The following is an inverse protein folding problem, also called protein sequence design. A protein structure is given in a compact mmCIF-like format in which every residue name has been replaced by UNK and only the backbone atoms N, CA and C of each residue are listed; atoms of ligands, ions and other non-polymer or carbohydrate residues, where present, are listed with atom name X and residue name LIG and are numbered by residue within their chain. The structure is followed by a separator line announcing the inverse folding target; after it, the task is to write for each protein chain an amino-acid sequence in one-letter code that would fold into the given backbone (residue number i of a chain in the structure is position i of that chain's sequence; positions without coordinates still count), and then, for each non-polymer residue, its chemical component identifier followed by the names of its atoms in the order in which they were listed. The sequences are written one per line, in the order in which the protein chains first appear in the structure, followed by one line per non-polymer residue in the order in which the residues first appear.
data_IF_052611780875
#
_entry.id   IF_052611780875
#
_cell.length_a   1.000
_cell.length_b   1.000
_cell.length_c   1.000
_cell.angle_alpha   90.00
_cell.angle_beta   90.00
_cell.angle_gamma   90.00
#
_symmetry.space_group_name_H-M   'P 1'
#
loop_
_entity.id
_entity.type
_entity.pdbx_description
1 polymer ?
#
# COMPACT_ATOMS: atom_id res chain seq x y z
N UNK A 1 -54.03 -14.25 -17.23
CA UNK A 1 -52.90 -13.25 -18.19
C UNK A 1 -51.48 -13.34 -17.12
N UNK A 2 -50.40 -14.44 -17.31
CA UNK A 2 -49.39 -14.51 -16.52
C UNK A 2 -48.20 -14.42 -17.44
N UNK A 3 -47.76 -13.44 -17.07
CA UNK A 3 -46.46 -12.48 -18.18
C UNK A 3 -45.23 -12.90 -16.89
N UNK A 4 -44.17 -13.93 -17.75
CA UNK A 4 -43.61 -15.29 -17.23
C UNK A 4 -42.00 -13.62 -17.86
N UNK A 5 -41.59 -13.60 -16.50
CA UNK A 5 -39.96 -12.69 -17.00
C UNK A 5 -38.92 -13.44 -17.01
N UNK A 6 -38.78 -13.41 -18.18
CA UNK A 6 -37.15 -14.15 -18.61
C UNK A 6 -36.25 -13.60 -17.46
N UNK A 7 -35.62 -13.99 -17.04
CA UNK A 7 -34.42 -13.80 -16.67
C UNK A 7 -33.45 -13.86 -17.46
N UNK A 8 -32.36 -12.69 -18.10
CA UNK A 8 -31.43 -12.85 -19.11
C UNK A 8 -30.17 -13.40 -17.85
N UNK A 9 -29.30 -14.73 -18.11
CA UNK A 9 -28.22 -14.62 -17.33
C UNK A 9 -27.14 -13.86 -17.96
N UNK A 10 -26.71 -13.19 -17.19
CA UNK A 10 -25.22 -12.13 -17.94
C UNK A 10 -24.14 -12.79 -17.66
N UNK A 11 -23.17 -13.60 -18.22
CA UNK A 11 -22.14 -14.39 -18.63
C UNK A 11 -21.15 -12.88 -17.88
N UNK A 12 -20.55 -12.79 -16.51
CA UNK A 12 -19.52 -12.28 -16.46
C UNK A 12 -18.43 -13.07 -16.41
N UNK A 13 -17.58 -12.82 -17.79
CA UNK A 13 -16.24 -12.98 -18.06
C UNK A 13 -15.09 -12.65 -16.63
N UNK A 14 -15.13 -13.81 -15.89
CA UNK A 14 -13.87 -13.89 -15.31
C UNK A 14 -12.37 -14.00 -15.46
N UNK A 15 -12.08 -13.06 -15.92
CA UNK A 15 -10.28 -13.11 -16.37
C UNK A 15 -9.42 -14.00 -15.31
N UNK A 16 -9.84 -15.08 -15.16
CA UNK A 16 -8.93 -16.01 -14.24
C UNK A 16 -7.60 -15.34 -14.78
N UNK A 17 -6.26 -14.75 -13.52
CA UNK A 17 -5.29 -14.62 -14.04
C UNK A 17 -4.08 -15.48 -13.39
N UNK A 18 -4.26 -16.96 -13.83
CA UNK A 18 -3.27 -17.77 -14.11
C UNK A 18 -1.94 -17.53 -13.19
N UNK A 19 -1.62 -17.51 -12.20
CA UNK A 19 -0.15 -17.22 -11.74
C UNK A 19 0.42 -18.49 -11.39
N UNK A 20 0.89 -19.06 -12.59
CA UNK A 20 1.98 -20.71 -11.88
C UNK A 20 2.71 -19.95 -11.02
N UNK A 21 2.77 -20.76 -10.20
CA UNK A 21 3.63 -20.92 -8.98
C UNK A 21 4.54 -21.99 -9.06
N UNK A 22 5.65 -21.80 -10.10
CA UNK A 22 6.90 -22.65 -9.80
C UNK A 22 7.89 -22.88 -8.30
N UNK A 23 7.22 -23.32 -7.37
CA UNK A 23 7.65 -24.14 -6.52
C UNK A 23 9.11 -25.16 -6.84
N UNK A 24 10.27 -24.56 -7.19
CA UNK A 24 11.54 -25.41 -7.08
C UNK A 24 11.85 -25.70 -6.12
N UNK A 25 11.97 -26.92 -5.75
CA UNK A 25 12.45 -28.05 -4.71
C UNK A 25 14.01 -27.76 -4.71
N UNK A 26 14.69 -27.72 -4.12
CA UNK A 26 15.95 -27.33 -3.30
C UNK A 26 16.67 -28.59 -2.72
N UNK A 27 17.24 -29.50 -3.47
CA UNK A 27 18.08 -30.95 -2.91
C UNK A 27 18.53 -30.15 -1.77
N UNK A 28 18.73 -30.50 -0.58
CA UNK A 28 19.20 -30.65 0.53
C UNK A 28 21.04 -31.55 -0.05
N UNK A 29 22.08 -30.94 0.01
CA UNK A 29 22.87 -31.72 0.58
C UNK A 29 23.77 -31.38 1.57
N UNK A 30 24.77 -32.72 1.76
CA UNK A 30 24.96 -33.68 3.47
C UNK A 30 26.74 -32.85 4.05
N UNK A 31 26.55 -32.21 4.49
CA UNK A 31 27.88 -31.64 5.06
C UNK A 31 28.76 -32.80 5.46
N UNK A 32 30.11 -33.03 4.70
CA UNK A 32 31.21 -33.88 4.88
C UNK A 32 32.00 -32.95 5.81
N UNK A 33 32.42 -33.71 6.96
CA UNK A 33 33.38 -33.30 8.06
C UNK A 33 34.89 -33.76 7.43
N UNK A 34 35.33 -32.72 7.90
CA UNK A 34 36.93 -32.26 6.76
C UNK A 34 37.93 -31.63 7.30
N UNK A 35 38.71 -31.72 8.13
CA UNK A 35 40.05 -31.13 8.60
C UNK A 35 40.27 -29.50 8.62
N UNK A 36 40.51 -29.44 9.63
CA UNK A 36 41.20 -27.80 10.57
C UNK A 36 42.59 -28.33 9.77
N UNK A 37 43.08 -26.98 9.18
CA UNK A 37 43.96 -26.61 8.82
C UNK A 37 44.91 -24.96 9.09
N UNK A 38 45.85 -24.49 9.48
CA UNK A 38 46.54 -24.01 10.21
C UNK A 38 46.17 -22.35 9.39
N UNK A 39 45.49 -21.35 10.89
CA UNK A 39 45.17 -19.79 9.86
C UNK A 39 45.82 -18.75 9.16
N UNK A 40 45.03 -18.78 8.08
CA UNK A 40 45.18 -18.16 6.82
C UNK A 40 45.72 -16.64 8.00
N UNK A 41 46.61 -15.71 7.48
CA UNK A 41 46.35 -14.22 8.08
C UNK A 41 44.70 -13.95 7.26
N UNK A 42 44.40 -12.84 8.38
CA UNK A 42 43.38 -11.69 8.16
C UNK A 42 43.47 -10.54 6.98
N UNK A 43 42.79 -11.37 5.84
CA UNK A 43 42.44 -10.19 4.48
C UNK A 43 42.02 -8.76 4.94
N UNK A 44 42.51 -7.81 4.42
CA UNK A 44 41.58 -7.00 5.17
C UNK A 44 39.94 -6.91 5.07
N UNK A 45 39.06 -6.54 6.21
CA UNK A 45 37.89 -6.56 6.03
C UNK A 45 37.06 -5.95 4.85
N UNK A 46 36.70 -6.57 4.22
CA UNK A 46 35.81 -5.59 3.04
C UNK A 46 34.94 -5.04 3.10
N UNK A 47 34.79 -4.03 2.93
CA UNK A 47 33.99 -2.75 3.38
C UNK A 47 32.21 -2.95 3.50
N UNK A 48 31.41 -2.97 4.14
CA UNK A 48 30.23 -3.60 3.64
C UNK A 48 29.80 -4.24 2.76
N UNK A 49 29.13 -5.50 3.46
CA UNK A 49 28.43 -6.13 2.73
C UNK A 49 27.20 -5.76 3.98
N UNK A 50 25.76 -5.16 3.01
CA UNK A 50 25.18 -4.90 3.27
C UNK A 50 24.49 -6.42 4.09
N UNK A 51 24.18 -6.65 5.21
CA UNK A 51 23.65 -7.44 6.20
C UNK A 51 22.17 -8.25 5.26
N UNK A 52 21.98 -9.35 5.16
CA UNK A 52 20.42 -9.77 4.55
C UNK A 52 19.12 -8.71 4.80
N UNK A 53 19.67 -8.59 6.61
CA UNK A 53 18.18 -7.61 7.21
C UNK A 53 18.26 -6.20 6.62
N UNK A 54 19.31 -5.62 6.77
CA UNK A 54 19.16 -4.21 6.10
C UNK A 54 19.29 -4.35 4.22
N UNK A 55 19.33 -5.25 3.73
CA UNK A 55 18.39 -5.25 2.28
C UNK A 55 17.00 -6.09 2.09
N UNK A 56 16.59 -6.75 3.40
CA UNK A 56 15.56 -6.69 3.20
C UNK A 56 14.19 -5.33 3.34
N UNK A 57 14.94 -4.80 4.34
CA UNK A 57 14.30 -3.43 5.33
C UNK A 57 14.56 -2.26 4.41
N UNK A 58 15.65 -2.56 3.37
CA UNK A 58 15.51 -1.50 1.99
C UNK A 58 14.66 -2.39 1.23
N UNK A 59 14.15 -3.38 1.30
CA UNK A 59 12.92 -3.51 0.20
C UNK A 59 11.82 -3.58 0.22
N UNK A 60 11.35 -3.43 1.55
CA UNK A 60 10.66 -3.02 2.14
C UNK A 60 9.98 -1.25 2.57
N UNK A 61 10.80 -0.80 2.37
CA UNK A 61 11.31 0.55 2.63
C UNK A 61 10.48 1.33 1.18
N UNK A 62 9.15 1.63 1.22
CA UNK A 62 8.98 2.75 0.00
C UNK A 62 9.62 4.13 -0.15
N UNK A 63 10.55 4.44 0.94
CA UNK A 63 11.44 5.59 1.23
C UNK A 63 12.66 5.54 0.61
N UNK A 64 13.26 4.43 0.28
CA UNK A 64 14.57 4.16 -0.11
C UNK A 64 14.48 4.62 -1.22
N UNK A 65 15.84 5.50 -1.28
CA UNK A 65 16.62 5.57 -2.91
C UNK A 65 16.70 4.74 -4.20
N UNK A 66 15.23 3.77 -3.95
CA UNK A 66 15.26 3.19 -4.82
C UNK A 66 13.85 3.16 -6.07
N UNK A 67 13.95 3.27 -7.49
CA UNK A 67 12.44 2.96 -8.16
C UNK A 67 11.75 1.73 -7.59
N UNK A 68 10.67 1.73 -7.54
CA UNK A 68 9.55 0.61 -7.16
C UNK A 68 8.13 0.46 -7.94
N UNK A 69 7.62 -0.33 -8.34
CA UNK A 69 6.47 -0.72 -9.43
C UNK A 69 5.59 -1.52 -8.34
N UNK A 70 4.43 -1.08 -7.88
CA UNK A 70 3.64 -2.00 -7.41
C UNK A 70 2.28 -2.41 -7.66
N UNK A 71 2.18 -3.56 -7.87
CA UNK A 71 0.79 -4.09 -8.48
C UNK A 71 0.02 -4.85 -7.46
N UNK A 72 -1.21 -3.61 -7.39
CA UNK A 72 -2.60 -4.76 -6.43
C UNK A 72 -3.34 -5.44 -6.55
N UNK A 73 -3.99 -5.81 -5.82
CA UNK A 73 -5.79 -6.16 -6.50
C UNK A 73 -6.46 -6.15 -4.94
N UNK A 74 -7.28 -5.98 -4.56
CA UNK A 74 -8.01 -5.75 -3.24
C UNK A 74 -9.43 -5.96 -3.47
N UNK A 75 -9.86 -6.50 -2.90
CA UNK A 75 -11.58 -6.66 -2.52
C UNK A 75 -12.02 -6.79 -1.42
N UNK A 76 -13.38 -6.32 -1.44
CA UNK A 76 -14.27 -5.88 -0.11
C UNK A 76 -15.30 -6.22 -0.26
N UNK A 77 -15.67 -7.57 -0.13
CA UNK A 77 -16.85 -8.16 -0.63
C UNK A 77 -18.20 -7.98 0.86
N UNK A 78 -17.55 -7.46 2.09
CA UNK A 78 -18.49 -7.25 3.24
C UNK A 78 -18.44 -5.46 3.74
N UNK A 79 -19.47 -4.75 4.45
CA UNK A 79 -19.16 -3.87 5.05
C UNK A 79 -20.17 -3.99 6.16
N UNK A 80 -19.85 -3.29 7.21
CA UNK A 80 -20.30 -3.01 8.10
C UNK A 80 -21.96 -1.68 8.68
N UNK A 81 -21.71 -1.15 7.41
CA UNK A 81 -22.81 0.08 6.69
C UNK A 81 -23.31 -0.04 5.60
N UNK A 82 -24.42 0.45 6.09
CA UNK A 82 -24.78 0.24 4.23
C UNK A 82 -25.16 1.89 3.51
N UNK A 83 -23.99 2.74 4.31
CA UNK A 83 -23.64 3.78 3.91
C UNK A 83 -21.90 4.19 3.33
N UNK A 84 -22.01 4.70 1.62
CA UNK A 84 -20.84 4.84 0.66
C UNK A 84 -20.69 6.25 1.45
N UNK A 85 -19.31 6.62 0.96
CA UNK A 85 -18.66 8.07 0.85
C UNK A 85 -19.73 9.17 0.56
N UNK A 86 -20.25 9.05 -0.43
CA UNK A 86 -21.21 10.19 -1.11
C UNK A 86 -22.86 10.49 -0.29
N UNK A 87 -22.57 9.33 0.91
CA UNK A 87 -24.22 9.39 1.41
C UNK A 87 -25.32 8.64 1.56
N UNK A 88 -25.04 8.14 -0.05
CA UNK A 88 -26.11 6.96 -0.53
C UNK A 88 -26.13 5.66 -0.07
N UNK A 89 -27.22 4.82 -0.30
CA UNK A 89 -27.23 3.54 0.55
C UNK A 89 -26.14 2.75 -0.49
N UNK A 90 -25.69 1.64 0.08
CA UNK A 90 -24.54 0.62 -0.46
C UNK A 90 -25.47 -0.30 -1.21
N UNK A 91 -25.74 -0.31 -2.37
CA UNK A 91 -25.67 -1.77 -3.73
C UNK A 91 -24.95 -3.25 -2.55
N UNK A 92 -26.18 -4.29 -2.15
CA UNK A 92 -25.38 -5.95 -2.38
C UNK A 92 -24.04 -5.83 -3.23
N UNK A 93 -23.23 -6.95 -2.75
CA UNK A 93 -22.19 -7.14 -3.28
C UNK A 93 -20.70 -6.65 -2.37
N UNK A 94 -19.61 -7.14 -3.72
CA UNK A 94 -18.05 -6.92 -3.25
C UNK A 94 -18.20 -5.49 -4.50
N UNK A 95 -16.87 -4.85 -3.50
CA UNK A 95 -16.11 -3.48 -4.38
C UNK A 95 -15.09 -4.23 -4.66
N UNK A 96 -14.10 -4.26 -5.79
CA UNK A 96 -12.44 -4.36 -5.94
C UNK A 96 -11.96 -3.55 -6.75
N UNK A 97 -10.62 -3.32 -6.27
CA UNK A 97 -9.77 -2.45 -7.58
C UNK A 97 -8.91 -2.90 -7.60
N UNK A 98 -8.01 -3.02 -8.78
CA UNK A 98 -6.95 -2.97 -9.28
C UNK A 98 -5.98 -1.65 -9.26
N UNK A 99 -4.57 -1.70 -8.29
CA UNK A 99 -3.44 -0.69 -8.25
C UNK A 99 -2.58 -0.99 -8.75
N UNK A 100 -1.97 0.17 -9.36
CA UNK A 100 -0.65 0.19 -9.70
C UNK A 100 -0.17 1.46 -8.74
N UNK A 101 0.98 1.22 -8.48
CA UNK A 101 1.66 2.30 -7.75
C UNK A 101 3.02 2.34 -8.27
N UNK A 102 3.34 3.53 -8.82
CA UNK A 102 4.81 4.18 -8.86
C UNK A 102 5.26 4.78 -8.15
N UNK A 103 6.84 4.24 -7.66
CA UNK A 103 7.89 5.29 -6.91
C UNK A 103 9.27 5.68 -7.54
N UNK A 104 9.69 6.85 -7.82
CA UNK A 104 10.51 7.66 -8.82
C UNK A 104 11.45 8.61 -7.77
N UNK A 105 12.75 7.68 -7.51
CA UNK A 105 13.27 8.67 -6.54
C UNK A 105 14.37 9.90 -7.61
N UNK A 106 14.78 10.87 -6.78
CA UNK A 106 15.27 11.61 -7.80
C UNK A 106 16.09 12.07 -6.56
N UNK A 107 17.57 11.55 -6.73
CA UNK A 107 18.47 11.67 -5.53
C UNK A 107 19.40 12.86 -6.13
N UNK A 108 19.89 14.03 -4.90
CA UNK A 108 20.57 15.03 -5.15
C UNK A 108 21.54 14.81 -3.67
N UNK A 109 22.30 15.40 -4.18
CA UNK A 109 23.96 15.41 -2.87
C UNK A 109 23.16 15.96 -1.27
N UNK A 110 22.31 17.09 -1.12
CA UNK A 110 21.85 17.08 -0.18
C UNK A 110 20.27 17.05 0.25
N UNK A 111 19.66 16.52 -0.47
CA UNK A 111 17.95 15.65 -0.48
C UNK A 111 18.21 15.22 -1.41
N UNK A 112 16.84 14.08 -1.15
CA UNK A 112 16.17 13.05 -2.16
C UNK A 112 14.59 13.80 -2.26
N UNK A 113 13.87 13.58 -3.56
CA UNK A 113 12.60 13.79 -3.51
C UNK A 113 12.19 12.91 -4.43
N UNK A 114 10.97 12.12 -3.65
CA UNK A 114 10.10 11.12 -3.83
C UNK A 114 9.08 11.15 -4.37
N UNK A 115 9.17 11.46 -5.94
CA UNK A 115 7.10 11.18 -6.14
C UNK A 115 6.97 10.06 -6.07
N UNK A 116 5.49 10.10 -5.69
CA UNK A 116 4.57 8.77 -6.06
C UNK A 116 3.08 8.96 -7.00
N UNK A 117 2.82 8.52 -7.71
CA UNK A 117 1.98 8.25 -8.20
C UNK A 117 1.23 6.83 -7.83
N UNK A 118 -0.35 7.24 -7.65
CA UNK A 118 -1.06 5.64 -6.95
C UNK A 118 -2.41 5.95 -7.97
N UNK A 119 -2.59 4.73 -9.13
CA UNK A 119 -3.78 4.55 -10.08
C UNK A 119 -4.27 3.35 -9.26
N UNK A 120 -5.92 3.40 -9.35
CA UNK A 120 -6.69 2.19 -9.15
C UNK A 120 -7.60 2.44 -9.74
N UNK A 121 -8.08 1.18 -10.30
CA UNK A 121 -9.32 1.09 -11.48
C UNK A 121 -10.39 0.29 -10.52
N UNK A 122 -11.01 1.13 -10.15
CA UNK A 122 -12.39 -0.16 -9.61
C UNK A 122 -13.28 -0.55 -10.25
N UNK A 123 -14.03 -1.40 -9.32
CA UNK A 123 -15.32 -2.16 -9.95
C UNK A 123 -16.09 -2.08 -8.83
N UNK A 124 -17.44 -1.62 -9.03
CA UNK A 124 -18.30 -1.68 -7.62
C UNK A 124 -19.36 -3.07 -7.71
N UNK A 125 -20.26 -3.19 -6.78
CA UNK A 125 -20.75 -3.82 -6.42
C UNK A 125 -22.08 -3.83 -7.88
N UNK A 126 -22.53 -3.10 -8.40
CA UNK A 126 -23.38 -2.88 -9.50
C UNK A 126 -22.77 -3.00 -10.83
N UNK A 127 -21.47 -3.11 -10.75
CA UNK A 127 -20.70 -3.84 -11.86
C UNK A 127 -20.09 -2.56 -12.54
N UNK A 128 -20.27 -1.28 -11.92
CA UNK A 128 -19.81 0.05 -12.74
C UNK A 128 -18.10 -0.10 -12.45
N UNK A 129 -17.50 -0.24 -13.53
CA UNK A 129 -16.13 -0.04 -13.51
C UNK A 129 -15.34 1.36 -13.75
N UNK A 130 -14.35 1.88 -13.28
CA UNK A 130 -13.58 3.02 -14.16
C UNK A 130 -12.19 3.50 -12.83
N UNK A 131 -12.18 4.88 -13.43
CA UNK A 131 -10.64 4.91 -12.48
C UNK A 131 -11.41 5.27 -11.57
N UNK A 132 -10.45 5.27 -10.37
CA UNK A 132 -10.63 5.77 -9.18
C UNK A 132 -9.67 7.57 -9.24
N UNK A 133 -9.65 8.06 -7.95
CA UNK A 133 -8.75 9.44 -7.46
C UNK A 133 -7.36 9.12 -7.72
N UNK A 134 -6.65 9.14 -8.76
CA UNK A 134 -5.19 9.18 -8.87
C UNK A 134 -4.72 9.96 -7.73
N UNK A 135 -3.58 9.41 -7.27
CA UNK A 135 -3.24 10.37 -5.89
C UNK A 135 -1.52 10.43 -6.31
N UNK A 136 -1.11 11.65 -6.14
CA UNK A 136 0.28 12.17 -6.84
C UNK A 136 0.65 13.15 -5.54
N UNK A 137 1.90 12.61 -4.98
CA UNK A 137 2.61 13.19 -3.86
C UNK A 137 4.00 13.15 -4.09
N UNK A 138 5.06 14.11 -3.65
CA UNK A 138 6.61 14.56 -3.69
C UNK A 138 6.94 14.48 -2.21
N UNK A 139 7.79 13.65 -1.49
CA UNK A 139 8.29 13.48 -0.20
C UNK A 139 9.83 14.36 -0.69
N UNK A 140 10.14 15.48 -0.09
CA UNK A 140 11.27 16.41 0.01
C UNK A 140 11.81 15.62 1.33
N UNK A 141 13.54 15.13 1.09
CA UNK A 141 13.65 14.11 2.30
C UNK A 141 15.29 14.67 2.06
N UNK A 142 15.75 15.79 3.18
CA UNK A 142 16.89 16.49 3.54
C UNK A 142 17.86 15.24 4.12
N UNK A 143 18.29 15.22 3.43
CA UNK A 143 19.53 14.31 4.29
C UNK A 143 20.31 14.52 6.03
N UNK A 144 19.63 16.27 5.94
CA UNK A 144 19.84 16.69 7.57
C UNK A 144 19.01 16.19 8.56
N UNK A 145 17.72 15.72 8.02
CA UNK A 145 17.04 15.20 8.57
C UNK A 145 16.46 13.67 9.04
N UNK A 146 17.91 12.68 8.89
CA UNK A 146 18.34 11.66 8.92
C UNK A 146 18.74 11.97 10.47
N UNK A 147 17.98 10.18 10.81
CA UNK A 147 17.95 10.42 12.17
C UNK A 147 18.85 8.54 12.68
N UNK A 148 19.83 8.55 12.99
CA UNK A 148 20.66 7.16 12.54
C UNK A 148 20.00 6.29 11.18
N UNK A 149 19.35 5.26 11.30
CA UNK A 149 18.84 4.92 9.83
C UNK A 149 17.58 5.27 9.38
N UNK A 150 16.66 6.07 10.57
CA UNK A 150 15.94 6.52 9.91
C UNK A 150 15.43 7.89 9.38
N UNK A 151 14.64 8.14 8.26
CA UNK A 151 14.45 9.40 7.61
C UNK A 151 13.21 9.78 7.85
N UNK A 152 13.02 11.06 7.41
CA UNK A 152 11.91 12.37 7.26
C UNK A 152 11.69 12.96 6.48
N UNK A 153 10.55 13.18 5.54
CA UNK A 153 10.03 13.89 4.28
C UNK A 153 8.86 14.06 4.39
N UNK A 154 8.41 15.01 3.65
CA UNK A 154 7.42 16.24 3.91
C UNK A 154 7.45 16.80 2.14
N UNK A 155 6.21 16.92 1.53
CA UNK A 155 6.20 17.11 0.28
C UNK A 155 4.40 17.29 0.06
N UNK A 156 4.11 17.98 -1.31
CA UNK A 156 2.73 18.61 -1.95
C UNK A 156 2.11 17.38 -2.32
N UNK A 157 0.89 16.80 -1.75
CA UNK A 157 -0.02 16.32 -2.55
C UNK A 157 -1.33 16.57 -3.79
N UNK A 158 -1.49 15.86 -4.48
CA UNK A 158 -2.34 16.41 -5.45
C UNK A 158 -3.46 14.64 -5.74
N UNK A 159 -5.06 15.08 -5.52
CA UNK A 159 -5.53 13.71 -6.21
C UNK A 159 -6.55 14.41 -7.41
N UNK A 160 -6.02 13.49 -8.60
CA UNK A 160 -6.74 14.18 -9.71
C UNK A 160 -8.32 13.15 -9.75
N UNK A 161 -9.48 14.32 -10.46
CA UNK A 161 -10.59 13.65 -10.39
C UNK A 161 -10.79 12.14 -10.94
N UNK A 162 -11.67 11.54 -10.09
CA UNK A 162 -11.96 10.19 -11.14
C UNK A 162 -13.13 9.74 -11.44
N UNK A 163 -13.58 8.54 -11.65
CA UNK A 163 -14.70 8.37 -12.48
C UNK A 163 -15.89 8.50 -11.30
N UNK A 164 -17.18 9.37 -11.83
CA UNK A 164 -18.24 9.74 -11.06
C UNK A 164 -19.04 8.22 -10.34
N UNK A 165 -18.99 7.05 -11.04
CA UNK A 165 -19.26 6.22 -10.66
C UNK A 165 -18.95 5.16 -9.67
N UNK A 166 -17.79 5.48 -9.55
CA UNK A 166 -16.85 4.52 -8.50
C UNK A 166 -15.98 5.48 -7.71
N UNK A 167 -15.76 6.69 -7.97
CA UNK A 167 -14.99 7.61 -7.30
C UNK A 167 -15.53 9.03 -7.49
N UNK A 168 -14.78 10.07 -6.84
CA UNK A 168 -14.59 11.85 -6.44
C UNK A 168 -14.34 12.01 -7.87
N UNK A 169 -15.38 13.12 -8.73
CA UNK A 169 -14.76 13.77 -9.80
C UNK A 169 -14.02 15.24 -9.76
N UNK A 170 -13.86 15.05 -8.09
CA UNK A 170 -13.10 16.78 -7.45
C UNK A 170 -11.62 16.42 -7.80
N UNK A 171 -11.05 17.67 -7.84
CA UNK A 171 -9.83 17.78 -7.81
C UNK A 171 -9.68 17.53 -5.83
N UNK A 172 -8.21 17.47 -5.47
CA UNK A 172 -7.86 17.42 -4.13
C UNK A 172 -6.57 18.10 -3.97
N UNK A 173 -6.28 18.71 -3.00
CA UNK A 173 -4.33 19.04 -2.61
C UNK A 173 -4.38 19.01 -1.38
N UNK A 174 -3.36 18.92 -1.34
CA UNK A 174 -2.50 18.76 0.47
C UNK A 174 -1.04 18.62 0.19
N UNK A 175 -0.57 18.26 1.84
CA UNK A 175 0.57 17.20 1.82
C UNK A 175 0.67 15.99 2.48
N UNK A 176 2.00 15.60 1.95
CA UNK A 176 2.40 14.29 2.82
C UNK A 176 3.26 14.67 3.40
N UNK A 177 3.74 13.94 4.61
CA UNK A 177 4.70 13.63 5.33
C UNK A 177 5.07 12.50 5.73
N UNK A 178 6.08 11.73 5.72
CA UNK A 178 6.95 10.71 6.15
C UNK A 178 7.35 10.49 6.99
N UNK A 179 7.69 9.46 8.50
CA UNK A 179 8.72 9.12 9.12
C UNK A 179 9.58 7.76 8.92
N UNK A 180 10.00 7.14 8.56
CA UNK A 180 10.78 6.04 8.45
C UNK A 180 11.96 5.41 8.90
N UNK A 181 11.90 4.51 9.92
CA UNK A 181 13.11 3.44 10.54
C UNK A 181 13.44 2.19 10.39
N UNK A 182 14.36 1.64 10.84
CA UNK A 182 14.75 0.38 10.32
C UNK A 182 15.55 0.08 11.95
N UNK A 183 15.49 -1.12 12.58
CA UNK A 183 16.31 -1.39 13.87
C UNK A 183 16.52 -3.13 14.03
N UNK A 184 17.42 -3.47 13.46
CA UNK A 184 17.58 -5.50 13.12
C UNK A 184 16.34 -5.40 12.49
N UNK A 185 15.54 -6.80 13.15
CA UNK A 185 14.40 -7.01 12.22
C UNK A 185 13.30 -6.34 12.13
N UNK A 186 13.30 -5.68 12.28
CA UNK A 186 12.19 -4.47 12.34
C UNK A 186 12.21 -3.13 11.65
N UNK A 187 11.25 -3.12 10.78
CA UNK A 187 11.07 -1.89 9.66
C UNK A 187 9.82 -0.71 9.92
N UNK A 188 9.76 -0.13 10.27
CA UNK A 188 8.25 0.63 10.66
C UNK A 188 8.43 2.20 10.40
N UNK A 189 7.26 2.82 10.39
CA UNK A 189 7.27 4.39 10.03
C UNK A 189 5.74 4.33 9.95
N UNK A 190 5.58 6.10 9.85
CA UNK A 190 4.19 6.71 9.68
C UNK A 190 4.33 7.41 8.31
N UNK A 191 2.94 7.23 7.76
CA UNK A 191 2.84 8.23 6.79
C UNK A 191 1.36 9.23 7.04
N UNK A 192 1.91 10.24 6.79
CA UNK A 192 0.39 11.57 7.23
C UNK A 192 0.06 11.85 5.79
N UNK A 193 -1.08 11.82 5.40
CA UNK A 193 -1.77 12.75 4.17
C UNK A 193 -3.09 13.60 4.74
N UNK A 194 -2.99 15.05 4.05
CA UNK A 194 -3.99 15.76 4.47
C UNK A 194 -4.36 16.02 3.12
N UNK A 195 -5.48 15.99 2.80
CA UNK A 195 -6.27 16.42 1.84
C UNK A 195 -7.03 17.44 1.51
N UNK A 196 -7.48 18.67 1.04
CA UNK A 196 -8.37 19.38 1.04
C UNK A 196 -9.06 18.86 -0.13
N UNK A 197 -10.41 19.13 -0.77
CA UNK A 197 -11.25 19.20 -1.44
C UNK A 197 -11.54 20.44 -2.07
N UNK A 198 -11.48 20.60 -3.62
CA UNK A 198 -11.91 21.92 -4.01
C UNK A 198 -13.65 21.65 -4.53
N UNK A 199 -13.93 21.50 -3.31
CA UNK A 199 -15.79 21.33 -3.26
C UNK A 199 -16.17 22.53 -3.22
N UNK A 200 -17.41 22.34 -4.00
CA UNK A 200 -18.67 23.43 -3.41
C UNK A 200 -19.04 23.14 -2.16
N UNK A 201 -19.15 23.67 -1.02
CA UNK A 201 -19.49 22.77 0.38
C UNK A 201 -21.02 22.75 -0.01
N UNK A 202 -21.99 23.31 -0.57
CA UNK A 202 -23.89 23.17 -1.37
C UNK A 202 -23.40 22.02 -1.97
N UNK A 203 -22.94 21.91 -3.06
CA UNK A 203 -22.95 20.95 -3.40
C UNK A 203 -22.91 19.33 -2.85
N UNK A 204 -22.31 19.30 -1.18
CA UNK A 204 -22.29 17.53 -1.00
C UNK A 204 -23.38 17.86 -0.07
N UNK A 205 -23.98 16.31 -0.03
CA UNK A 205 -24.47 16.13 1.18
C UNK A 205 -24.31 15.98 2.15
N UNK A 206 -25.46 16.74 3.57
CA UNK A 206 -24.69 17.01 4.93
C UNK A 206 -23.89 16.04 5.84
N UNK A 207 -24.11 14.77 4.83
CA UNK A 207 -23.85 13.18 5.57
C UNK A 207 -22.40 12.94 4.98
N UNK A 208 -21.94 13.50 3.92
CA UNK A 208 -20.70 12.99 3.27
C UNK A 208 -19.52 12.88 4.10
N UNK A 209 -18.99 11.78 4.71
CA UNK A 209 -18.18 11.93 5.46
C UNK A 209 -16.49 11.78 4.23
N UNK A 210 -14.95 12.16 4.81
CA UNK A 210 -13.93 12.35 3.53
C UNK A 210 -13.66 12.71 2.62
N UNK A 211 -14.45 14.26 3.18
CA UNK A 211 -14.44 15.93 2.73
C UNK A 211 -13.05 16.31 2.58
N UNK A 212 -12.33 16.64 3.64
CA UNK A 212 -11.62 16.83 4.53
C UNK A 212 -10.44 15.89 4.96
N UNK A 213 -9.69 14.69 4.77
CA UNK A 213 -9.57 13.60 5.41
C UNK A 213 -7.74 13.98 5.62
N UNK A 214 -7.45 14.18 7.28
CA UNK A 214 -6.48 13.50 7.72
C UNK A 214 -6.27 11.55 7.75
N UNK A 215 -5.18 11.52 7.03
CA UNK A 215 -5.08 9.70 6.69
C UNK A 215 -3.63 9.83 7.53
N UNK A 216 -3.73 8.74 8.18
CA UNK A 216 -2.38 8.14 9.42
C UNK A 216 -2.29 6.88 8.95
N UNK A 217 -1.15 6.32 8.01
CA UNK A 217 -1.00 4.89 7.80
C UNK A 217 0.20 4.93 8.49
N UNK A 218 0.41 4.11 9.59
CA UNK A 218 1.16 3.17 10.51
C UNK A 218 1.71 1.78 9.33
N UNK A 219 3.21 1.61 9.98
CA UNK A 219 3.44 0.60 9.05
C UNK A 219 4.52 -0.09 10.02
N UNK A 220 4.36 -1.36 10.41
CA UNK A 220 4.70 -1.74 11.17
C UNK A 220 5.09 -3.73 10.33
N UNK A 221 7.37 -3.79 10.43
CA UNK A 221 6.96 -5.13 9.71
C UNK A 221 8.27 -5.40 10.13
N UNK A 222 7.84 -7.16 10.85
CA UNK A 222 8.94 -7.54 11.34
C UNK A 222 9.36 -8.76 10.55
N UNK A 223 10.80 -9.12 10.58
CA UNK A 223 10.85 -10.03 9.49
C UNK A 223 11.08 -11.36 10.26
N UNK A 224 11.28 -12.41 9.42
CA UNK A 224 10.71 -13.79 10.69
C UNK A 224 11.70 -14.70 9.98
N UNK A 225 13.05 -14.58 9.14
CA UNK A 225 14.08 -15.12 8.23
C UNK A 225 13.57 -15.37 7.07
N UNK A 226 14.38 -16.43 6.30
CA UNK A 226 14.05 -16.51 4.97
C UNK A 226 13.79 -15.29 3.82
N UNK A 227 13.37 -14.25 3.87
CA UNK A 227 12.79 -13.39 3.36
C UNK A 227 11.35 -13.09 3.63
N UNK A 228 11.01 -14.39 4.55
CA UNK A 228 9.66 -13.69 5.27
C UNK A 228 9.60 -12.72 6.38
N UNK A 229 8.35 -11.86 6.34
CA UNK A 229 7.75 -11.24 7.26
C UNK A 229 6.47 -11.10 7.27
N UNK A 230 6.22 -10.80 8.52
CA UNK A 230 4.69 -10.06 9.30
C UNK A 230 4.83 -8.90 9.28
N UNK A 231 3.63 -7.91 9.02
CA UNK A 231 2.97 -6.65 9.23
C UNK A 231 1.64 -6.26 9.66
N UNK A 232 1.00 -5.13 9.97
CA UNK A 232 0.27 -4.13 10.22
C UNK A 232 -0.49 -4.12 8.87
N UNK A 233 -0.35 -4.44 8.09
CA UNK A 233 -0.79 -4.34 6.36
C UNK A 233 -0.59 -2.45 6.06
N UNK A 234 -1.52 -2.12 4.93
CA UNK A 234 -1.42 -0.87 4.35
C UNK A 234 -2.79 0.02 4.96
N UNK A 235 -3.00 -0.28 5.51
CA UNK A 235 -3.99 0.30 6.61
C UNK A 235 -4.13 1.81 6.79
N UNK A 236 -4.73 2.97 6.58
CA UNK A 236 -4.89 4.16 6.51
C UNK A 236 -5.97 4.36 7.51
N UNK A 237 -5.64 4.72 8.67
CA UNK A 237 -6.80 5.64 9.86
C UNK A 237 -6.53 6.90 9.31
N UNK A 238 -8.03 7.24 9.55
CA UNK A 238 -8.92 8.82 8.85
C UNK A 238 -9.33 9.16 9.99
N UNK A 239 -9.42 10.29 9.94
CA UNK A 239 -10.23 11.66 10.66
C UNK A 239 -10.77 12.85 9.64
N UNK A 240 -11.77 12.71 9.46
CA UNK A 240 -12.46 14.25 8.62
C UNK A 240 -12.39 15.09 9.44
N UNK A 241 -12.37 16.45 9.15
CA UNK A 241 -12.35 17.88 9.89
C UNK A 241 -13.59 18.28 10.11
N UNK A 242 -14.26 17.49 8.78
CA UNK A 242 -15.52 18.91 8.75
C UNK A 242 -16.55 18.13 9.58
N UNK A 243 -16.73 16.56 9.75
CA UNK A 243 -17.42 15.58 10.41
C UNK A 243 -17.22 15.34 12.07
N UNK A 244 -15.67 15.74 12.24
CA UNK A 244 -14.89 15.16 13.33
C UNK A 244 -15.21 13.80 13.54
N UNK A 245 -15.15 12.74 12.49
CA UNK A 245 -15.27 11.31 13.18
C UNK A 245 -14.06 10.84 12.39
N UNK A 246 -14.28 9.49 13.13
CA UNK A 246 -12.77 8.63 13.19
C UNK A 246 -12.84 6.61 12.27
N UNK A 247 -12.42 7.01 11.61
CA UNK A 247 -12.23 5.71 10.62
C UNK A 247 -10.88 4.80 11.19
N UNK A 248 -10.87 3.85 11.86
CA UNK A 248 -9.66 3.06 12.15
C UNK A 248 -10.24 1.58 11.55
N UNK A 249 -9.10 1.13 10.30
CA UNK A 249 -8.84 0.05 10.24
C UNK A 249 -7.70 -0.88 10.94
N UNK A 250 -8.06 -2.36 10.65
CA UNK A 250 -6.66 -2.89 11.29
C UNK A 250 -6.21 -3.75 10.71
N UNK A 251 -5.37 -4.33 10.64
CA UNK A 251 -4.67 -5.62 9.51
C UNK A 251 -3.47 -6.39 9.58
N UNK A 252 -3.44 -7.73 9.32
CA UNK A 252 -2.30 -8.33 9.24
C UNK A 252 -2.07 -8.32 7.80
N UNK A 253 -0.47 -8.37 8.03
CA UNK A 253 -0.18 -8.86 5.93
C UNK A 253 0.85 -9.92 6.81
N UNK A 254 1.13 -10.92 5.68
CA UNK A 254 2.04 -12.18 5.40
C UNK A 254 2.86 -12.00 4.50
N UNK A 255 4.16 -11.82 4.09
CA UNK A 255 5.06 -11.26 2.60
C UNK A 255 6.57 -12.21 3.10
N UNK A 256 6.67 -12.39 1.40
CA UNK A 256 7.91 -12.56 1.43
C UNK A 256 8.82 -11.71 0.48
N UNK A 257 10.30 -11.23 0.52
CA UNK A 257 10.90 -10.42 -0.10
C UNK A 257 11.99 -11.28 -0.89
N UNK A 258 12.45 -11.63 -2.08
CA UNK A 258 13.52 -12.20 -3.28
C UNK A 258 14.07 -11.09 -3.49
N UNK A 259 15.36 -10.94 -2.24
CA UNK A 259 16.36 -9.90 -3.01
C UNK A 259 16.80 -10.96 -4.00
N UNK A 260 17.57 -10.19 -4.87
CA UNK A 260 18.48 -10.31 -6.70
C UNK A 260 19.59 -9.45 -6.99
N UNK A 261 20.63 -9.99 -7.05
CA UNK A 261 21.16 -8.75 -7.46
C UNK A 261 21.00 -7.41 -8.51
N UNK A 262 20.19 -7.58 -9.28
CA UNK A 262 19.40 -6.64 -9.93
C UNK A 262 18.24 -5.63 -9.41
N UNK A 263 17.96 -5.55 -8.36
CA UNK A 263 17.06 -5.82 -7.35
C UNK A 263 15.98 -7.03 -6.80
N UNK A 264 14.33 -6.18 -6.02
CA UNK A 264 14.15 -7.54 -5.37
C UNK A 264 12.59 -7.38 -5.56
N UNK A 265 12.00 -8.64 -5.22
CA UNK A 265 10.19 -8.68 -5.79
C UNK A 265 10.07 -8.97 -3.79
N UNK A 266 8.99 -7.84 -3.98
CA UNK A 266 8.27 -8.08 -2.99
C UNK A 266 6.47 -8.94 -2.95
N UNK A 267 6.22 -10.07 -2.39
CA UNK A 267 4.88 -10.52 -2.50
C UNK A 267 4.15 -10.63 -1.08
N UNK A 268 3.18 -10.21 -1.06
CA UNK A 268 2.27 -10.47 -0.13
C UNK A 268 0.76 -10.08 0.28
N UNK A 269 -0.07 -11.12 1.02
CA UNK A 269 -1.57 -11.15 1.17
C UNK A 269 -1.67 -10.82 2.56
N UNK A 270 -2.56 -10.03 2.35
CA UNK A 270 -3.47 -8.99 3.95
C UNK A 270 -4.61 -9.17 3.74
N UNK A 271 -4.78 -9.19 4.96
CA UNK A 271 -6.11 -8.84 5.41
C UNK A 271 -6.79 -7.62 6.36
N UNK A 272 -8.09 -7.28 6.43
CA UNK A 272 -7.85 -5.87 7.16
C UNK A 272 -9.62 -5.84 7.38
N UNK A 273 -9.78 -5.14 8.65
CA UNK A 273 -10.88 -5.40 9.35
C UNK A 273 -11.43 -3.76 9.59
N UNK A 274 -12.46 -3.30 9.84
CA UNK A 274 -12.35 -1.57 11.30
C UNK A 274 -12.70 -2.00 12.14
N UNK A 275 -11.82 -1.45 12.96
CA UNK A 275 -11.58 -1.38 14.26
C UNK A 275 -12.88 -0.24 15.28
N UNK A 276 -12.49 1.15 14.69
CA UNK A 276 -13.16 2.21 14.86
C UNK A 276 -14.08 2.76 13.49
N UNK A 277 -15.57 2.62 13.40
CA UNK A 277 -16.25 3.17 12.71
C UNK A 277 -17.63 3.36 12.52
N UNK A 278 -18.17 3.34 13.98
CA UNK A 278 -19.58 2.91 14.52
C UNK A 278 -20.51 5.00 13.94
N UNK A 279 -19.36 6.02 13.89
CA UNK A 279 -19.63 7.62 13.46
C UNK A 279 -19.53 7.60 12.14
N UNK A 280 -18.59 7.10 11.64
CA UNK A 280 -18.18 6.93 10.69
C UNK A 280 -19.07 6.88 8.98
N UNK A 281 -19.56 8.09 8.27
CA UNK A 281 -20.46 8.63 7.95
C UNK A 281 -20.36 7.52 6.02
N UNK A 282 -18.99 7.04 5.81
CA UNK A 282 -18.59 6.81 4.55
C UNK A 282 -18.70 5.09 4.69
N UNK A 283 -18.11 4.72 3.91
CA UNK A 283 -17.68 3.06 4.01
C UNK A 283 -16.62 2.59 4.95
N UNK A 284 -17.67 1.86 5.73
CA UNK A 284 -16.51 1.16 6.93
C UNK A 284 -16.56 -0.84 6.50
N UNK A 285 -15.37 -1.15 5.61
CA UNK A 285 -15.23 -2.44 5.26
C UNK A 285 -14.64 -3.23 6.68
N UNK A 286 -15.86 -4.17 6.39
CA UNK A 286 -16.17 -5.05 7.31
C UNK A 286 -14.99 -6.08 7.10
N UNK A 287 -14.68 -7.07 5.78
CA UNK A 287 -13.85 -7.83 5.46
C UNK A 287 -12.91 -6.96 3.58
N UNK A 288 -11.87 -7.07 3.86
CA UNK A 288 -11.04 -6.65 3.02
C UNK A 288 -9.67 -7.80 2.95
N UNK A 289 -9.50 -8.05 1.71
CA UNK A 289 -8.16 -9.01 1.19
C UNK A 289 -7.47 -8.64 -0.16
N UNK A 290 -6.09 -8.68 0.20
CA UNK A 290 -5.45 -7.75 -0.69
C UNK A 290 -4.18 -8.61 -1.10
N UNK A 291 -4.08 -8.96 -2.22
CA UNK A 291 -2.86 -9.30 -2.71
C UNK A 291 -2.16 -8.32 -3.12
N UNK A 292 -0.79 -8.48 -3.65
CA UNK A 292 0.51 -7.44 -3.27
C UNK A 292 1.56 -8.07 -4.21
N UNK A 293 2.28 -7.44 -5.54
CA UNK A 293 3.41 -7.54 -5.80
C UNK A 293 4.23 -6.42 -6.00
N UNK A 294 5.42 -6.13 -5.52
CA UNK A 294 6.59 -5.29 -5.87
C UNK A 294 7.66 -5.40 -6.37
N UNK A 295 7.79 -4.57 -7.37
CA UNK A 295 9.22 -5.02 -8.05
C UNK A 295 10.42 -3.70 -7.46
N UNK A 296 11.21 -3.54 -7.19
CA UNK A 296 12.08 -2.28 -6.55
C UNK A 296 13.63 -2.89 -7.34
N UNK A 297 14.22 -1.51 -7.98
CA UNK A 297 15.86 -1.77 -8.56
C UNK A 297 16.59 -0.39 -7.97
N UNK A 298 17.43 -0.43 -7.74
CA UNK A 298 18.14 0.33 -7.45
C UNK A 298 18.49 1.49 -8.53
N UNK A 299 19.52 2.75 -8.06
CA UNK A 299 19.30 4.12 -9.04
C UNK A 299 20.70 3.39 -9.14
N UNK A 300 21.05 3.43 -10.83
CA UNK A 300 22.01 3.06 -11.52
C UNK A 300 23.40 4.33 -11.13
#
# INVERSE_FOLDING_TARGET
MSTTCRRAAGTTGRVALALLLALGAGSAQAQDAGAQGPPEPEAPAAAGAESSDDALNKALDSTATQWSFQGAWQIMPDYYNDTMSNGETRPDGATDYLQLRIVAPLAFEKLTILPRVTLRHYENAQGQAGMGNTEVFGLIIPKSWDWGSGRTGIGPLVTLPGNKNVARDEWGYGFAAAAVNSSGKWFYGLLFTQTWRAVDPTSLPPTSSDTNPLGIAPFLNFQLGGGFYVGNGDMVARYDWDTKQVYLPIGIRLGKVFVKKKGSWNAYFEYQTSLIYKDWLGSAVKNSYRFNITYTMPIG
#
